data_IF_886750823773
#
_entry.id   IF_886750823773
#
_cell.length_a   1.000
_cell.length_b   1.000
_cell.length_c   1.000
_cell.angle_alpha   90.00
_cell.angle_beta   90.00
_cell.angle_gamma   90.00
#
_symmetry.space_group_name_H-M   'P 1'
#
loop_
_entity.id
_entity.type
_entity.pdbx_description
1 polymer ?
#
# COMPACT_ATOMS: atom_id res chain seq x y z
N UNK A 1 -9.39 -13.37 -2.04
CA UNK A 1 -10.21 -12.03 -1.17
C UNK A 1 -11.43 -12.22 -1.50
N UNK A 2 -11.88 -11.51 0.16
CA UNK A 2 -13.26 -11.75 0.26
C UNK A 2 -13.62 -10.20 -0.21
N UNK A 3 -14.82 -9.85 0.17
CA UNK A 3 -15.27 -8.32 0.01
C UNK A 3 -14.41 -7.11 1.52
N UNK A 4 -13.80 -7.94 2.71
CA UNK A 4 -13.36 -7.18 3.41
C UNK A 4 -11.88 -6.94 2.93
N UNK A 5 -11.35 -7.93 2.33
CA UNK A 5 -10.14 -7.45 1.95
C UNK A 5 -9.79 -6.57 1.06
N UNK A 6 -10.84 -6.58 -0.19
CA UNK A 6 -11.05 -5.45 -1.33
C UNK A 6 -11.10 -4.22 -0.82
N UNK A 7 -11.99 -4.31 0.71
CA UNK A 7 -12.20 -3.28 0.93
C UNK A 7 -11.03 -2.35 2.09
N UNK A 8 -10.30 -3.53 2.50
CA UNK A 8 -9.04 -3.30 2.82
C UNK A 8 -7.52 -2.87 2.44
N UNK A 9 -7.40 -3.25 1.03
CA UNK A 9 -6.47 -3.34 0.06
C UNK A 9 -6.93 -1.43 -0.70
N UNK A 10 -7.91 -1.46 -0.76
CA UNK A 10 -8.57 -0.25 -1.42
C UNK A 10 -7.71 1.01 -0.16
N UNK A 11 -8.47 0.73 0.99
CA UNK A 11 -8.19 1.41 1.87
C UNK A 11 -6.18 2.14 2.19
N UNK A 12 -5.72 1.42 2.16
CA UNK A 12 -4.43 0.97 1.95
C UNK A 12 -3.72 2.23 0.80
N UNK A 13 -4.19 1.66 -0.06
CA UNK A 13 -4.16 2.23 -1.43
C UNK A 13 -4.02 3.60 -1.66
N UNK A 14 -5.54 3.83 -1.12
CA UNK A 14 -5.94 5.37 -1.08
C UNK A 14 -5.32 6.35 -0.27
N UNK A 15 -4.72 5.51 0.89
CA UNK A 15 -4.31 6.43 2.32
C UNK A 15 -4.06 6.18 3.18
N UNK A 16 -2.71 5.39 3.24
CA UNK A 16 -2.42 4.69 4.56
C UNK A 16 -2.42 5.58 6.07
N UNK A 17 -3.27 5.92 6.91
CA UNK A 17 -3.05 6.93 8.25
C UNK A 17 -2.26 6.58 8.66
N UNK A 18 -1.14 7.83 8.84
CA UNK A 18 0.11 8.53 9.53
C UNK A 18 -0.15 8.69 10.94
N UNK A 19 -1.01 8.16 12.14
CA UNK A 19 -0.94 8.28 13.09
C UNK A 19 -0.07 6.95 13.70
N UNK A 20 -0.22 7.03 15.53
CA UNK A 20 0.42 6.08 16.36
C UNK A 20 0.10 4.72 16.35
N UNK A 21 -1.12 4.27 15.66
CA UNK A 21 -1.90 2.81 15.84
C UNK A 21 -2.97 3.17 14.58
N UNK A 22 -2.00 2.88 13.03
CA UNK A 22 -2.16 2.99 12.20
C UNK A 22 -3.03 1.73 11.50
N UNK A 23 -2.90 0.85 11.94
CA UNK A 23 -3.87 -0.71 11.73
C UNK A 23 -4.85 -0.68 12.50
N UNK A 24 -4.97 -0.19 13.71
CA UNK A 24 -6.47 0.04 14.36
C UNK A 24 -7.15 1.38 13.62
N UNK A 25 -6.88 2.58 13.10
CA UNK A 25 -7.38 3.44 12.75
C UNK A 25 -8.10 3.15 11.23
N UNK A 26 -7.46 1.99 10.50
CA UNK A 26 -7.93 0.88 9.45
C UNK A 26 -9.23 0.32 10.10
N UNK A 27 -8.42 -0.46 11.06
CA UNK A 27 -9.93 -1.30 11.46
C UNK A 27 -11.23 -0.77 12.02
N UNK A 28 -10.97 0.40 12.64
CA UNK A 28 -11.87 1.40 12.92
C UNK A 28 -12.73 2.06 12.06
N UNK A 29 -12.47 2.08 10.83
CA UNK A 29 -13.38 2.25 9.55
C UNK A 29 -13.96 0.97 8.75
N UNK A 30 -13.26 0.29 9.10
CA UNK A 30 -13.92 -1.19 8.19
C UNK A 30 -14.92 -1.89 8.90
N UNK A 31 -14.53 -1.52 10.76
CA UNK A 31 -15.80 -2.55 11.49
C UNK A 31 -14.88 -3.57 11.98
N UNK A 32 -13.71 -4.06 11.72
CA UNK A 32 -12.68 -4.75 12.72
C UNK A 32 -11.83 -4.66 13.94
N UNK A 33 -10.85 -5.73 14.17
CA UNK A 33 -9.77 -5.32 14.93
C UNK A 33 -8.73 -4.86 14.37
N UNK A 34 -7.88 -4.76 15.11
CA UNK A 34 -6.31 -4.03 14.47
C UNK A 34 -5.56 -5.38 14.44
N UNK A 35 -5.40 -6.41 15.27
CA UNK A 35 -5.40 -8.07 14.35
C UNK A 35 -5.70 -8.26 13.64
N UNK A 36 -7.30 -8.44 13.29
CA UNK A 36 -7.38 -9.04 12.03
C UNK A 36 -7.44 -8.05 10.76
N UNK A 37 -7.09 -6.98 10.74
CA UNK A 37 -6.07 -5.76 9.84
C UNK A 37 -5.12 -6.71 9.70
N UNK A 38 -4.21 -6.82 10.67
CA UNK A 38 -2.67 -7.09 10.65
C UNK A 38 -2.49 -8.54 9.67
N UNK A 39 -3.11 -9.41 10.19
CA UNK A 39 -3.46 -11.01 9.94
C UNK A 39 -3.98 -11.23 8.20
N UNK A 40 -4.87 -10.18 8.02
CA UNK A 40 -5.02 -10.54 6.73
C UNK A 40 -4.53 -9.67 5.61
N UNK A 41 -3.52 -8.33 5.88
CA UNK A 41 -3.00 -7.88 5.42
C UNK A 41 -1.65 -9.21 5.41
N UNK A 42 -1.52 -9.59 6.34
CA UNK A 42 0.00 -10.25 6.19
C UNK A 42 -0.05 -11.73 4.88
N UNK A 43 -1.34 -12.12 5.12
CA UNK A 43 -2.02 -12.99 4.29
C UNK A 43 -2.07 -12.87 2.71
N UNK A 44 -2.58 -11.57 2.86
CA UNK A 44 -2.66 -10.61 1.29
C UNK A 44 -1.50 -10.33 0.91
N UNK A 45 -0.08 -10.31 1.86
CA UNK A 45 1.15 -9.70 1.29
C UNK A 45 1.97 -11.50 0.84
N UNK A 46 1.59 -12.40 1.49
CA UNK A 46 2.44 -13.56 1.58
C UNK A 46 1.64 -14.35 -0.02
N UNK A 47 0.61 -14.22 -0.43
CA UNK A 47 -0.35 -14.40 -1.59
C UNK A 47 0.53 -13.59 -2.75
N UNK A 48 0.66 -12.86 -2.29
CA UNK A 48 1.97 -12.02 -3.51
C UNK A 48 0.50 -10.71 -4.34
N UNK A 49 -0.10 -10.51 -3.85
CA UNK A 49 -0.87 -9.70 -4.09
C UNK A 49 -0.64 -8.31 -4.13
N UNK A 50 -0.57 -8.14 -2.37
CA UNK A 50 0.62 -6.83 -2.15
C UNK A 50 2.43 -7.00 -2.31
N UNK A 51 2.40 -6.51 -3.74
CA UNK A 51 4.14 -6.66 -4.05
C UNK A 51 5.07 -5.97 -3.28
N UNK A 52 4.85 -4.66 -2.80
CA UNK A 52 5.05 -3.86 -1.70
C UNK A 52 4.50 -3.06 -0.56
N UNK A 53 4.33 -3.07 0.17
CA UNK A 53 4.12 -1.92 1.65
C UNK A 53 5.28 -0.88 1.99
N UNK A 54 4.89 0.16 1.46
CA UNK A 54 5.94 1.42 1.90
C UNK A 54 5.56 2.69 0.89
N UNK A 55 6.51 3.28 1.41
CA UNK A 55 6.61 4.82 0.74
C UNK A 55 6.59 4.98 -0.96
N UNK A 56 5.98 5.70 -1.41
CA UNK A 56 6.08 5.71 -2.75
C UNK A 56 6.37 7.23 -2.55
N UNK A 57 7.32 7.95 -3.50
CA UNK A 57 8.33 9.40 -3.58
C UNK A 57 8.26 9.83 -4.80
N UNK A 58 7.48 11.37 -4.72
CA UNK A 58 7.53 12.36 -6.01
C UNK A 58 9.27 12.10 -6.34
N UNK A 59 9.78 11.79 -7.07
CA UNK A 59 11.43 12.11 -7.37
C UNK A 59 11.79 13.43 -7.90
N UNK A 60 10.89 14.70 -8.77
CA UNK A 60 11.01 15.70 -8.68
C UNK A 60 10.91 16.19 -7.29
N UNK A 61 9.93 16.03 -6.73
CA UNK A 61 9.72 16.78 -5.51
C UNK A 61 11.19 16.54 -4.71
N UNK A 62 11.80 15.66 -4.58
CA UNK A 62 13.01 14.95 -3.87
C UNK A 62 14.12 15.52 -5.08
N UNK A 63 13.76 16.68 -6.12
CA UNK A 63 15.19 17.09 -6.55
C UNK A 63 15.99 16.52 -7.62
N UNK A 64 14.99 15.36 -7.90
CA UNK A 64 15.62 14.07 -8.86
C UNK A 64 15.04 14.34 -10.29
N UNK A 65 16.12 14.02 -11.41
CA UNK A 65 15.78 14.55 -12.81
C UNK A 65 15.65 12.98 -13.12
N UNK A 66 14.87 12.58 -14.39
CA UNK A 66 14.87 11.66 -15.13
C UNK A 66 14.46 11.61 -16.21
N UNK A 67 15.04 11.50 -17.23
CA UNK A 67 14.58 11.74 -18.61
C UNK A 67 15.27 10.28 -19.57
N UNK A 68 14.14 10.26 -20.32
CA UNK A 68 14.24 8.69 -21.26
C UNK A 68 15.22 8.69 -22.55
N UNK A 69 16.00 8.22 -22.75
CA UNK A 69 17.06 7.87 -23.41
C UNK A 69 16.65 6.58 -24.42
N UNK A 70 16.68 6.56 -25.56
CA UNK A 70 16.12 5.46 -26.52
C UNK A 70 17.84 5.67 -27.61
N UNK A 71 17.87 4.47 -28.01
CA UNK A 71 19.19 4.65 -29.31
C UNK A 71 18.54 3.06 -30.21
N UNK A 72 18.61 3.32 -31.38
CA UNK A 72 18.51 2.44 -32.54
C UNK A 72 19.79 1.83 -32.73
N UNK A 73 20.37 0.62 -32.23
CA UNK A 73 21.51 -0.58 -33.04
C UNK A 73 21.19 -0.75 -34.18
N UNK A 74 22.07 -1.43 -34.77
CA UNK A 74 22.55 -1.89 -36.30
C UNK A 74 21.85 -3.41 -36.26
#
# INVERSE_FOLDING_TARGET
MDETDNRLVTEIQSGFPVTGRPYAAIGDKLGISEEEVIERLRAIKESGEIRRMGASFDSRKLGYASTLCAAHVP
#
